data_IF_559400982659
#
_entry.id   IF_559400982659
#
_cell.length_a   1.000
_cell.length_b   1.000
_cell.length_c   1.000
_cell.angle_alpha   90.00
_cell.angle_beta   90.00
_cell.angle_gamma   90.00
#
_symmetry.space_group_name_H-M   'P 1'
#
loop_
_entity.id
_entity.type
_entity.pdbx_description
1 polymer ?
#
# COMPACT_ATOMS: atom_id res chain seq x y z
N UNK A 1 -38.81 -14.07 -27.99
CA UNK A 1 -38.31 -12.96 -26.83
C UNK A 1 -37.79 -13.90 -26.25
N UNK A 2 -38.23 -15.14 -25.90
CA UNK A 2 -37.72 -15.81 -25.00
C UNK A 2 -36.04 -16.59 -25.12
N UNK A 3 -35.04 -16.39 -26.35
CA UNK A 3 -33.68 -16.96 -26.69
C UNK A 3 -33.05 -15.82 -26.30
N UNK A 4 -33.27 -14.52 -26.01
CA UNK A 4 -32.51 -13.36 -26.07
C UNK A 4 -32.46 -13.48 -24.23
N UNK A 5 -33.53 -13.73 -23.62
CA UNK A 5 -33.41 -13.52 -22.10
C UNK A 5 -32.47 -15.06 -21.74
N UNK A 6 -32.44 -15.78 -22.41
CA UNK A 6 -31.55 -17.27 -22.23
C UNK A 6 -29.79 -17.24 -22.50
N UNK A 7 -29.48 -16.24 -23.38
CA UNK A 7 -28.30 -15.18 -23.79
C UNK A 7 -27.80 -14.57 -22.36
N UNK A 8 -28.64 -13.31 -22.36
CA UNK A 8 -28.33 -12.54 -21.43
C UNK A 8 -28.26 -13.06 -19.86
N UNK A 9 -29.05 -13.71 -19.36
CA UNK A 9 -28.82 -14.61 -18.16
C UNK A 9 -27.31 -15.24 -18.50
N UNK A 10 -27.25 -16.18 -19.20
CA UNK A 10 -25.74 -16.50 -19.15
C UNK A 10 -24.57 -15.74 -19.23
N UNK A 11 -24.67 -14.78 -19.50
CA UNK A 11 -23.79 -13.71 -20.21
C UNK A 11 -23.61 -12.92 -18.93
N UNK A 12 -24.47 -12.17 -18.13
CA UNK A 12 -25.04 -11.80 -16.53
C UNK A 12 -24.18 -12.84 -15.68
N UNK A 13 -24.55 -14.01 -15.70
CA UNK A 13 -23.82 -15.21 -15.33
C UNK A 13 -22.39 -14.74 -14.54
N UNK A 14 -21.68 -14.95 -16.63
CA UNK A 14 -20.79 -15.21 -16.56
C UNK A 14 -19.65 -14.21 -16.15
N UNK A 15 -20.29 -13.37 -16.31
CA UNK A 15 -19.42 -11.65 -15.98
C UNK A 15 -19.73 -11.81 -14.44
N UNK A 16 -20.56 -12.08 -13.59
CA UNK A 16 -20.57 -11.73 -12.44
C UNK A 16 -19.68 -12.81 -11.78
N UNK A 17 -19.95 -14.02 -12.29
CA UNK A 17 -18.57 -15.27 -11.82
C UNK A 17 -17.41 -14.72 -11.93
N UNK A 18 -17.00 -14.36 -13.28
CA UNK A 18 -15.49 -14.20 -13.98
C UNK A 18 -15.11 -12.37 -13.35
N UNK A 19 -15.99 -11.66 -12.87
CA UNK A 19 -15.61 -10.15 -12.30
C UNK A 19 -15.28 -10.68 -11.25
N UNK A 20 -15.77 -10.97 -10.11
CA UNK A 20 -15.96 -11.43 -8.87
C UNK A 20 -14.45 -12.07 -8.69
N UNK A 21 -14.02 -13.22 -9.05
CA UNK A 21 -13.21 -14.03 -9.23
C UNK A 21 -11.32 -12.71 -9.91
N UNK A 22 -12.15 -11.56 -10.68
CA UNK A 22 -10.78 -11.09 -11.23
C UNK A 22 -10.81 -10.01 -9.99
N UNK A 23 -11.68 -9.45 -9.42
CA UNK A 23 -11.58 -8.20 -8.44
C UNK A 23 -10.89 -9.18 -6.85
N UNK A 24 -11.42 -10.07 -6.70
CA UNK A 24 -10.52 -10.60 -5.81
C UNK A 24 -8.99 -11.00 -5.41
N UNK A 25 -8.79 -11.19 -7.06
CA UNK A 25 -7.31 -11.25 -6.86
C UNK A 25 -6.55 -10.04 -6.92
N UNK A 26 -7.04 -9.19 -7.89
CA UNK A 26 -6.84 -8.26 -7.98
C UNK A 26 -6.58 -7.30 -6.71
N UNK A 27 -7.29 -7.09 -6.20
CA UNK A 27 -7.08 -6.69 -4.86
C UNK A 27 -6.15 -6.78 -3.94
N UNK A 28 -6.05 -8.24 -4.02
CA UNK A 28 -4.62 -8.79 -3.16
C UNK A 28 -3.36 -8.43 -3.76
N UNK A 29 -3.17 -8.27 -5.02
CA UNK A 29 -1.77 -7.34 -5.88
C UNK A 29 -2.11 -5.85 -5.59
N UNK A 30 -3.29 -5.41 -5.83
CA UNK A 30 -3.27 -3.47 -5.31
C UNK A 30 -2.47 -3.21 -4.58
N UNK A 31 -2.70 -3.92 -3.03
CA UNK A 31 -2.58 -3.93 -1.68
C UNK A 31 -0.88 -4.25 -1.67
N UNK A 32 -0.94 -5.30 -2.37
CA UNK A 32 0.62 -5.46 -2.62
C UNK A 32 1.31 -4.36 -3.14
N UNK A 33 1.33 -3.94 -4.15
CA UNK A 33 1.61 -2.56 -5.31
C UNK A 33 1.51 -1.12 -4.13
N UNK A 34 0.58 -1.02 -3.31
CA UNK A 34 0.29 0.39 -2.71
C UNK A 34 1.32 0.02 -1.78
N UNK A 35 1.19 -0.82 -1.16
CA UNK A 35 2.46 -0.68 0.09
C UNK A 35 3.97 -0.97 -0.29
N UNK A 36 3.94 -1.32 -1.61
CA UNK A 36 5.39 -1.36 -2.12
C UNK A 36 5.50 0.18 -2.91
N UNK A 37 4.60 0.94 -2.95
CA UNK A 37 5.25 1.86 -3.95
C UNK A 37 4.39 3.21 -3.25
N UNK A 38 3.78 3.23 -1.34
CA UNK A 38 3.66 4.45 -1.04
C UNK A 38 4.73 4.59 0.68
N UNK A 39 4.65 5.66 0.71
CA UNK A 39 5.20 5.97 2.58
C UNK A 39 4.51 5.51 3.09
N UNK A 40 4.58 5.45 4.37
CA UNK A 40 3.65 5.39 5.06
C UNK A 40 4.36 6.27 6.41
N UNK A 41 3.33 6.51 7.16
CA UNK A 41 3.53 8.12 8.55
C UNK A 41 3.24 7.34 9.85
N UNK A 42 3.93 7.17 11.06
CA UNK A 42 3.69 6.83 12.10
C UNK A 42 3.37 8.30 12.79
N UNK A 43 2.50 8.37 13.36
CA UNK A 43 2.13 9.84 14.19
C UNK A 43 1.46 9.55 15.61
N UNK A 44 2.27 10.07 16.65
CA UNK A 44 2.16 10.07 18.51
C UNK A 44 2.21 8.64 18.78
N UNK A 45 2.97 7.97 18.09
CA UNK A 45 3.18 6.68 18.68
C UNK A 45 4.25 6.54 20.56
N UNK A 46 3.74 6.15 21.24
CA UNK A 46 4.35 5.77 22.00
C UNK A 46 5.43 5.09 22.75
N UNK A 47 6.43 5.36 22.48
CA UNK A 47 8.16 4.03 22.64
C UNK A 47 8.28 4.80 24.40
N UNK A 48 8.91 3.68 24.50
CA UNK A 48 9.82 3.70 25.66
C UNK A 48 11.64 3.91 25.59
N UNK A 49 12.12 4.75 26.16
CA UNK A 49 13.56 5.20 25.91
C UNK A 49 14.44 4.43 26.24
N UNK A 50 15.17 3.07 25.48
CA UNK A 50 15.84 2.48 25.61
C UNK A 50 17.51 3.01 26.51
N UNK A 51 18.24 2.39 27.29
CA UNK A 51 19.57 2.69 27.60
C UNK A 51 20.34 3.76 26.82
N UNK A 52 21.12 4.72 27.05
CA UNK A 52 22.37 5.46 26.35
C UNK A 52 23.42 4.72 25.60
N UNK A 53 23.21 4.86 23.80
CA UNK A 53 24.29 4.43 23.04
C UNK A 53 23.37 2.82 22.72
N UNK A 54 22.26 2.71 22.86
CA UNK A 54 21.28 1.54 22.63
C UNK A 54 20.37 2.07 21.55
N UNK A 55 20.01 1.51 20.34
CA UNK A 55 19.19 1.81 19.47
C UNK A 55 17.60 0.89 19.37
N UNK A 56 16.36 1.35 19.72
CA UNK A 56 15.28 0.76 19.72
C UNK A 56 14.74 0.84 17.93
N UNK A 57 14.54 -0.55 17.56
CA UNK A 57 13.68 -0.79 16.44
C UNK A 57 12.67 -0.11 16.07
N UNK A 58 12.49 0.88 15.28
CA UNK A 58 10.66 1.40 14.89
C UNK A 58 10.42 0.71 13.85
N UNK A 59 9.06 1.17 13.76
CA UNK A 59 8.50 0.52 12.04
C UNK A 59 8.99 1.33 10.81
N UNK A 60 9.25 0.65 9.85
CA UNK A 60 9.54 0.84 9.10
C UNK A 60 11.45 0.93 7.95
N UNK A 61 11.55 0.93 7.70
CA UNK A 61 13.16 0.23 6.34
C UNK A 61 13.98 1.47 6.68
N UNK A 62 13.36 2.48 5.52
CA UNK A 62 13.68 3.88 5.06
C UNK A 62 13.67 4.90 6.16
N UNK A 63 14.13 5.98 6.74
CA UNK A 63 13.35 7.41 6.90
C UNK A 63 13.42 7.87 6.02
N UNK A 64 12.57 8.75 5.56
CA UNK A 64 11.69 9.71 4.77
C UNK A 64 12.13 11.23 4.53
N UNK A 65 10.91 11.27 5.77
CA UNK A 65 11.23 13.17 6.56
C UNK A 65 10.81 12.96 7.82
N UNK A 66 10.77 14.09 8.42
CA UNK A 66 10.17 14.59 9.74
C UNK A 66 10.09 13.74 10.53
N UNK A 67 11.12 13.87 11.49
CA UNK A 67 11.47 13.49 12.65
C UNK A 67 10.68 14.49 14.25
N UNK A 68 9.49 14.33 14.81
CA UNK A 68 9.09 14.64 15.47
C UNK A 68 9.46 13.83 16.86
N UNK A 69 10.31 14.13 17.47
CA UNK A 69 10.21 13.40 18.88
C UNK A 69 9.44 14.15 19.48
N UNK A 70 8.51 13.84 20.29
CA UNK A 70 7.94 15.18 21.40
C UNK A 70 7.31 14.52 22.83
N UNK A 71 7.81 15.14 23.59
CA UNK A 71 7.28 14.17 25.09
C UNK A 71 5.63 14.62 24.93
N UNK A 72 5.07 14.02 26.15
CA UNK A 72 3.56 14.42 26.83
C UNK A 72 3.29 16.04 26.86
N UNK A 73 4.62 16.74 27.20
CA UNK A 73 4.61 18.44 27.12
C UNK A 73 4.64 19.03 26.44
N UNK A 74 4.70 18.36 24.59
CA UNK A 74 4.92 19.05 23.36
C UNK A 74 6.08 19.42 23.06
N UNK A 75 7.38 19.02 23.32
CA UNK A 75 8.64 19.57 23.47
C UNK A 75 9.29 18.91 22.46
N UNK A 76 10.26 19.19 21.39
CA UNK A 76 11.11 18.63 20.72
C UNK A 76 12.03 18.01 21.54
N UNK A 77 12.06 16.68 21.74
CA UNK A 77 13.54 16.17 22.28
C UNK A 77 14.48 15.61 21.49
N UNK A 78 14.87 16.28 19.96
CA UNK A 78 15.68 15.87 19.27
C UNK A 78 16.97 16.71 19.91
N UNK A 79 16.91 18.00 20.42
CA UNK A 79 17.49 18.81 21.20
C UNK A 79 18.29 18.44 22.50
N UNK A 80 17.42 17.50 22.92
CA UNK A 80 17.18 16.24 24.46
C UNK A 80 18.51 15.16 24.17
N UNK A 81 18.99 14.70 22.82
CA UNK A 81 19.95 13.43 22.56
C UNK A 81 18.98 12.36 21.86
N UNK A 82 17.47 12.54 21.79
CA UNK A 82 16.98 11.06 20.73
C UNK A 82 16.87 11.53 19.88
N UNK A 83 17.84 10.31 19.14
CA UNK A 83 17.73 10.86 17.35
C UNK A 83 16.99 9.56 17.00
N UNK A 84 16.22 9.95 15.69
CA UNK A 84 15.59 9.03 15.31
C UNK A 84 16.81 8.91 13.43
N UNK A 85 17.21 7.88 13.16
CA UNK A 85 17.83 7.86 12.05
C UNK A 85 17.68 5.93 11.70
N UNK A 86 17.76 5.88 10.03
CA UNK A 86 17.69 5.23 9.73
C UNK A 86 19.34 3.85 9.67
N UNK A 87 19.20 2.93 9.98
CA UNK A 87 20.27 1.78 10.38
C UNK A 87 20.06 0.55 9.96
N UNK A 88 21.11 -0.41 10.39
CA UNK A 88 21.07 -2.02 10.34
C UNK A 88 21.09 -2.36 11.57
N UNK A 89 19.92 -2.83 12.01
CA UNK A 89 19.56 -3.55 13.35
C UNK A 89 19.19 -5.24 13.11
N UNK A 90 20.24 -6.17 13.16
CA UNK A 90 20.20 -7.55 13.52
C UNK A 90 20.10 -8.29 11.89
N UNK A 91 21.13 -7.56 10.65
CA UNK A 91 20.83 -7.63 9.60
C UNK A 91 19.76 -6.81 8.76
N UNK A 92 18.84 -6.37 8.87
CA UNK A 92 17.94 -5.98 8.12
C UNK A 92 18.06 -3.91 8.86
N UNK A 93 17.63 -3.66 7.04
CA UNK A 93 17.80 -1.67 7.26
C UNK A 93 16.52 -1.31 8.03
N UNK A 94 16.59 -0.99 9.25
CA UNK A 94 15.31 -0.52 9.68
C UNK A 94 15.41 0.93 10.64
N UNK A 95 14.29 1.82 11.25
CA UNK A 95 14.62 2.51 11.52
C UNK A 95 14.65 2.93 12.72
N UNK A 96 15.22 3.53 13.30
CA UNK A 96 16.02 3.00 14.63
C UNK A 96 15.85 4.71 15.81
N UNK A 97 15.28 4.64 16.84
CA UNK A 97 15.38 5.40 17.63
C UNK A 97 16.92 5.24 18.92
N UNK A 98 17.51 5.79 18.92
CA UNK A 98 19.02 5.85 19.61
C UNK A 98 18.75 7.24 20.39
N UNK A 99 18.75 7.26 21.83
CA UNK A 99 19.18 7.76 22.88
C UNK A 99 20.56 7.78 23.09
N UNK A 100 21.14 9.66 23.31
CA UNK A 100 22.51 10.01 23.12
C UNK A 100 23.08 10.05 24.92
N UNK A 101 24.07 10.33 25.22
CA UNK A 101 24.63 10.71 26.43
C UNK A 101 23.85 12.26 26.94
N UNK A 102 23.44 12.93 26.44
CA UNK A 102 22.19 13.90 26.41
C UNK A 102 21.19 13.31 26.88
N UNK A 103 20.50 12.77 26.59
CA UNK A 103 19.00 12.11 26.52
C UNK A 103 19.10 11.39 28.33
N UNK A 104 20.04 11.35 28.53
CA UNK A 104 20.18 10.18 30.05
C UNK A 104 18.86 10.40 30.96
N UNK A 105 18.20 11.62 31.07
CA UNK A 105 16.95 11.88 32.05
C UNK A 105 15.84 11.29 31.27
N UNK A 106 15.68 11.26 30.19
CA UNK A 106 14.29 10.45 29.32
C UNK A 106 14.82 9.05 29.34
N UNK A 107 15.71 8.55 29.73
CA UNK A 107 15.92 6.76 29.66
C UNK A 107 15.15 5.98 30.73
N UNK A 108 13.72 5.25 29.69
CA UNK A 108 13.12 4.57 30.66
C UNK A 108 11.48 5.19 30.85
N UNK A 109 11.62 6.27 30.07
CA UNK A 109 10.48 7.24 29.58
C UNK A 109 9.44 7.00 28.58
N UNK A 110 8.15 7.22 28.65
CA UNK A 110 7.98 7.08 27.36
C UNK A 110 7.86 8.67 26.63
N UNK A 111 7.86 8.52 25.05
CA UNK A 111 7.93 9.67 24.27
C UNK A 111 7.12 9.08 23.39
N UNK A 112 6.73 10.50 22.60
CA UNK A 112 5.68 9.90 21.39
C UNK A 112 6.97 10.44 20.01
N UNK A 113 6.63 9.61 18.91
CA UNK A 113 7.33 9.54 18.25
C UNK A 113 6.45 9.76 16.40
N UNK A 114 6.68 10.73 15.75
CA UNK A 114 6.45 10.76 13.99
C UNK A 114 6.99 10.94 13.07
N UNK A 115 7.08 9.75 12.61
CA UNK A 115 8.18 9.97 11.43
C UNK A 115 7.56 9.90 9.78
N UNK A 116 7.76 9.79 8.81
CA UNK A 116 7.83 9.11 7.54
C UNK A 116 8.76 8.17 7.37
N UNK A 117 8.26 6.72 6.58
CA UNK A 117 8.93 5.89 6.13
C UNK A 117 8.64 5.14 5.49
N UNK A 118 9.65 4.45 4.69
CA UNK A 118 9.29 3.26 3.75
C UNK A 118 8.87 1.93 4.58
N UNK A 119 8.04 1.57 4.03
CA UNK A 119 7.20 0.46 4.40
C UNK A 119 9.03 -0.92 3.96
N UNK A 120 8.69 -2.19 4.84
CA UNK A 120 9.16 -3.18 4.05
C UNK A 120 8.92 -3.48 2.85
N UNK A 121 9.39 -4.36 1.91
CA UNK A 121 9.70 -4.29 0.68
C UNK A 121 9.19 -2.75 -0.20
N UNK A 122 9.30 -1.45 0.51
CA UNK A 122 8.93 -0.85 -0.63
C UNK A 122 10.08 -0.56 -1.61
N UNK A 123 9.69 0.06 -3.10
CA UNK A 123 10.44 -0.06 -3.92
C UNK A 123 10.83 1.46 -3.97
N UNK A 124 12.25 1.17 -3.71
CA UNK A 124 12.89 3.11 -3.38
C UNK A 124 13.42 3.33 -5.20
N UNK A 125 13.40 2.86 -6.27
CA UNK A 125 13.82 2.93 -7.82
C UNK A 125 12.30 3.87 -8.06
N UNK A 126 11.76 5.03 -8.84
CA UNK A 126 10.86 5.74 -9.27
C UNK A 126 10.32 4.93 -10.24
N UNK A 127 11.34 4.70 -10.93
CA UNK A 127 11.07 3.28 -12.42
C UNK A 127 9.83 2.53 -12.16
N UNK A 128 10.52 1.20 -11.06
CA UNK A 128 10.27 0.57 -10.65
C UNK A 128 8.86 0.61 -9.73
N UNK A 129 8.93 1.70 -8.74
CA UNK A 129 7.63 2.24 -8.70
C UNK A 129 6.23 2.43 -9.80
N UNK A 130 6.67 3.18 -10.64
CA UNK A 130 5.75 3.90 -11.62
C UNK A 130 4.95 2.30 -12.80
N UNK A 131 5.99 1.33 -12.91
CA UNK A 131 5.96 0.15 -13.35
C UNK A 131 4.83 -0.82 -12.80
N UNK A 132 5.05 -0.76 -11.49
CA UNK A 132 3.74 -1.73 -10.61
C UNK A 132 2.68 -1.14 -11.02
N UNK A 133 2.74 0.31 -10.50
CA UNK A 133 1.69 1.31 -10.87
C UNK A 133 0.76 0.88 -12.40
N UNK A 134 1.63 0.68 -13.22
CA UNK A 134 1.16 0.62 -14.51
C UNK A 134 0.34 -0.90 -14.61
N UNK A 135 0.75 -1.88 -14.05
CA UNK A 135 0.39 -3.24 -14.08
C UNK A 135 -0.85 -3.73 -13.62
N UNK A 136 -1.13 -2.40 -12.48
CA UNK A 136 -2.56 -2.47 -12.07
C UNK A 136 -3.35 -1.80 -12.98
N UNK A 137 -3.32 -0.68 -13.53
CA UNK A 137 -3.95 0.01 -14.44
C UNK A 137 -4.39 -1.22 -16.00
N UNK A 138 -3.19 -1.54 -16.60
CA UNK A 138 -3.04 -2.67 -17.46
C UNK A 138 -4.33 -3.98 -17.19
N UNK A 139 -4.01 -4.16 -15.62
CA UNK A 139 -4.94 -5.62 -15.33
C UNK A 139 -6.44 -4.97 -14.89
N UNK A 140 -6.76 -3.34 -14.82
CA UNK A 140 -8.08 -3.21 -14.57
C UNK A 140 -8.19 -3.07 -16.24
N UNK A 141 -7.81 -2.43 -17.20
CA UNK A 141 -8.57 -2.49 -18.46
C UNK A 141 -8.03 -3.72 -18.98
N UNK A 142 -7.77 -4.67 -18.59
CA UNK A 142 -8.02 -6.51 -19.02
C UNK A 142 -9.12 -7.17 -18.77
N UNK A 143 -9.86 -6.44 -16.90
CA UNK A 143 -11.27 -6.99 -17.18
C UNK A 143 -12.30 -6.03 -17.73
N UNK A 144 -11.91 -4.22 -18.06
CA UNK A 144 -13.05 -4.26 -18.95
C UNK A 144 -12.99 -4.83 -19.91
N UNK A 145 -11.98 -4.81 -20.95
CA UNK A 145 -12.42 -5.57 -22.22
C UNK A 145 -12.70 -7.27 -21.72
N UNK A 146 -12.90 -8.03 -20.96
CA UNK A 146 -12.98 -9.40 -20.72
C UNK A 146 -14.61 -9.01 -20.69
N UNK A 147 -15.08 -8.25 -19.86
CA UNK A 147 -16.87 -7.87 -20.06
C UNK A 147 -17.19 -7.53 -21.42
N UNK A 148 -16.64 -6.91 -22.14
CA UNK A 148 -17.34 -6.05 -23.19
C UNK A 148 -17.05 -7.53 -24.20
N UNK A 149 -16.16 -8.19 -24.44
CA UNK A 149 -16.31 -10.01 -24.78
C UNK A 149 -17.21 -10.70 -24.47
N UNK A 150 -17.44 -10.89 -23.15
CA UNK A 150 -18.72 -11.61 -22.82
C UNK A 150 -19.72 -10.97 -23.14
N UNK A 151 -20.20 -9.37 -22.96
CA UNK A 151 -21.31 -9.30 -24.27
C UNK A 151 -21.73 -9.13 -25.30
N UNK A 152 -20.40 -9.12 -25.80
CA UNK A 152 -20.73 -9.28 -27.70
C UNK A 152 -20.32 -10.78 -27.98
N UNK A 153 -20.06 -11.77 -27.31
CA UNK A 153 -20.38 -13.47 -27.61
C UNK A 153 -21.61 -13.95 -27.10
N UNK A 154 -21.90 -13.83 -25.68
CA UNK A 154 -22.96 -14.26 -25.29
C UNK A 154 -24.71 -13.25 -25.04
N UNK A 155 -24.15 -11.86 -24.67
CA UNK A 155 -25.56 -11.11 -24.97
C UNK A 155 -26.03 -10.83 -26.64
N UNK A 156 -27.33 -10.21 -25.73
CA UNK A 156 -28.37 -9.66 -26.70
C UNK A 156 -27.75 -8.16 -27.76
N UNK A 157 -26.41 -8.07 -27.89
CA UNK A 157 -26.11 -7.19 -28.46
C UNK A 157 -25.41 -7.37 -29.33
N UNK A 158 -24.46 -8.50 -29.68
CA UNK A 158 -24.30 -9.53 -31.03
C UNK A 158 -25.73 -9.53 -31.67
N UNK A 159 -26.61 -9.83 -31.17
CA UNK A 159 -27.74 -10.52 -31.76
C UNK A 159 -28.75 -8.95 -32.65
N UNK A 160 -28.49 -8.33 -31.87
CA UNK A 160 -28.73 -6.96 -32.06
C UNK A 160 -28.00 -6.39 -33.47
N UNK A 161 -26.73 -6.30 -33.43
CA UNK A 161 -25.79 -6.12 -34.41
C UNK A 161 -26.10 -7.01 -35.73
N UNK A 162 -26.22 -8.40 -35.46
CA UNK A 162 -26.75 -9.22 -36.87
C UNK A 162 -28.14 -9.02 -37.54
N UNK A 163 -29.17 -8.73 -36.38
CA UNK A 163 -30.80 -8.30 -37.28
C UNK A 163 -30.70 -7.42 -37.53
N UNK A 164 -29.78 -5.96 -37.61
CA UNK A 164 -29.68 -4.53 -38.49
C UNK A 164 -29.14 -4.92 -39.97
N UNK A 165 -28.16 -5.93 -39.97
CA UNK A 165 -27.38 -6.40 -40.81
C UNK A 165 -27.89 -6.71 -41.82
N UNK A 166 -28.96 -7.57 -41.72
CA UNK A 166 -30.20 -8.78 -42.66
C UNK A 166 -30.97 -7.56 -43.21
N UNK A 167 -31.36 -6.69 -43.11
CA UNK A 167 -32.18 -5.46 -43.14
C UNK A 167 -31.51 -5.05 -44.48
#
# INVERSE_FOLDING_TARGET
MTNSLKGDGKAIFTIFLGAIIAIVFMTSFADNIFTQTTTATVVNTSVTVLAINTSLALEGRDLISATEVINVTFTDLAERGLIISDGVLNGAKTVTLTANDSASALVGTAVNVSYTYNPDGYISDAGGRSISKLILVISALAIVVFVIVVMFKFGSINQLINSRRKE
#
